data_IF_857936310694
#
_entry.id   IF_857936310694
#
_cell.length_a   1.000
_cell.length_b   1.000
_cell.length_c   1.000
_cell.angle_alpha   90.00
_cell.angle_beta   90.00
_cell.angle_gamma   90.00
#
_symmetry.space_group_name_H-M   'P 1'
#
loop_
_entity.id
_entity.type
_entity.pdbx_description
1 polymer ?
#
# COMPACT_ATOMS: atom_id res chain seq x y z
N UNK A 1 -3.86 16.39 3.20
CA UNK A 1 -2.35 15.20 3.25
C UNK A 1 -2.11 14.73 4.64
N UNK A 2 -2.09 12.91 4.86
CA UNK A 2 -1.71 12.46 6.37
C UNK A 2 -0.65 11.93 6.46
N UNK A 3 -0.03 11.01 4.98
CA UNK A 3 1.08 10.39 5.23
C UNK A 3 1.34 9.79 3.89
N UNK A 4 2.76 9.94 3.68
CA UNK A 4 3.29 8.94 2.36
C UNK A 4 4.89 8.90 2.31
N UNK A 5 5.16 7.89 1.67
CA UNK A 5 6.60 7.60 2.19
C UNK A 5 6.95 6.46 0.84
N UNK A 6 8.34 6.58 0.19
CA UNK A 6 9.06 5.73 -0.78
C UNK A 6 9.22 4.48 -0.30
N UNK A 7 9.10 3.48 -0.39
CA UNK A 7 9.71 1.99 0.32
C UNK A 7 11.16 2.08 -0.82
N UNK A 8 11.77 1.24 0.58
CA UNK A 8 13.01 0.71 -0.02
C UNK A 8 12.63 -0.82 -1.10
N UNK A 9 13.52 -0.43 -2.00
CA UNK A 9 13.53 -2.29 -2.81
C UNK A 9 13.14 -3.41 -2.02
N UNK A 10 12.41 -4.56 -2.95
CA UNK A 10 11.46 -5.44 -1.98
C UNK A 10 13.05 -6.27 -1.77
N UNK A 11 13.99 -6.37 -2.25
CA UNK A 11 15.04 -7.01 -1.98
C UNK A 11 15.58 -6.25 -0.27
N UNK A 12 15.21 -5.36 0.51
CA UNK A 12 15.64 -4.99 1.77
C UNK A 12 13.74 -5.33 2.54
N UNK A 13 12.99 -5.87 2.00
CA UNK A 13 11.78 -6.05 2.82
C UNK A 13 12.24 -7.57 3.48
N UNK A 14 11.19 -8.04 4.53
CA UNK A 14 11.13 -8.84 5.39
C UNK A 14 9.84 -9.17 5.70
N UNK A 15 9.45 -10.37 5.52
CA UNK A 15 8.14 -10.93 5.68
C UNK A 15 8.27 -11.91 6.42
N UNK A 16 6.95 -11.64 7.53
CA UNK A 16 6.88 -13.02 8.73
C UNK A 16 5.14 -13.24 8.61
N UNK A 17 5.34 -14.71 8.60
CA UNK A 17 3.95 -15.58 8.68
C UNK A 17 4.07 -16.33 9.41
N UNK A 18 2.64 -16.41 10.09
CA UNK A 18 2.37 -17.58 11.44
C UNK A 18 1.48 -18.42 10.78
N UNK A 19 1.88 -19.70 10.87
CA UNK A 19 1.62 -20.98 10.33
C UNK A 19 1.79 -21.97 11.51
N UNK A 20 0.39 -22.56 11.51
CA UNK A 20 0.64 -23.83 12.65
C UNK A 20 1.18 -23.82 13.77
N UNK A 21 0.90 -22.49 14.62
CA UNK A 21 1.31 -22.28 15.97
C UNK A 21 3.06 -21.82 15.78
N UNK A 22 3.72 -21.55 14.35
CA UNK A 22 4.28 -21.23 14.17
C UNK A 22 4.85 -19.98 13.56
N UNK A 23 6.11 -19.12 13.89
CA UNK A 23 6.69 -17.58 13.40
C UNK A 23 7.82 -18.60 12.10
N UNK A 24 7.19 -18.05 11.02
CA UNK A 24 8.03 -17.88 9.78
C UNK A 24 8.33 -16.59 9.40
N UNK A 25 9.79 -16.50 9.24
CA UNK A 25 10.86 -15.06 8.68
C UNK A 25 11.10 -15.59 7.17
N UNK A 26 10.89 -14.90 6.42
CA UNK A 26 11.69 -15.12 4.79
C UNK A 26 12.20 -13.60 4.83
N UNK A 27 13.81 -13.57 3.90
CA UNK A 27 13.57 -13.09 3.18
C UNK A 27 12.92 -11.86 1.83
N UNK A 28 12.80 -11.11 1.65
CA UNK A 28 11.58 -10.23 0.76
C UNK A 28 10.45 -9.97 0.79
N UNK A 29 9.42 -9.47 0.15
CA UNK A 29 8.44 -9.48 -0.10
C UNK A 29 7.45 -10.50 0.20
N UNK A 30 6.32 -9.88 0.50
CA UNK A 30 5.13 -10.68 0.84
C UNK A 30 4.89 -11.86 -0.73
N UNK A 31 4.82 -10.77 -1.96
CA UNK A 31 4.35 -11.45 -2.94
C UNK A 31 5.43 -10.98 -4.08
N UNK A 32 5.89 -12.25 -4.95
CA UNK A 32 7.11 -12.08 -5.33
C UNK A 32 6.35 -11.43 -6.95
N UNK A 33 5.79 -10.43 -7.27
CA UNK A 33 4.99 -9.86 -8.28
C UNK A 33 5.73 -9.23 -9.72
N UNK A 34 5.79 -8.99 -10.90
CA UNK A 34 6.17 -7.87 -11.66
C UNK A 34 6.25 -6.51 -10.92
N UNK A 35 5.26 -6.23 -10.54
CA UNK A 35 4.89 -4.85 -10.36
C UNK A 35 5.19 -5.24 -8.85
N UNK A 36 6.01 -4.01 -7.82
CA UNK A 36 6.40 -3.91 -6.83
C UNK A 36 5.55 -2.68 -6.26
N UNK A 37 5.28 -3.00 -4.81
CA UNK A 37 5.05 -1.44 -4.14
C UNK A 37 5.59 -0.85 -3.89
N UNK A 38 6.06 0.18 -4.40
CA UNK A 38 7.57 1.35 -4.41
C UNK A 38 7.00 2.46 -3.44
N UNK A 39 5.49 2.54 -2.93
CA UNK A 39 5.05 3.72 -1.99
C UNK A 39 3.78 3.78 -1.95
N UNK A 40 3.37 4.43 -1.09
CA UNK A 40 2.20 4.83 -0.64
C UNK A 40 2.30 6.44 -0.49
N UNK A 41 0.63 7.10 -0.56
CA UNK A 41 0.19 7.94 -0.07
C UNK A 41 -1.24 7.84 0.48
N UNK A 42 -1.57 8.68 2.16
CA UNK A 42 -2.39 8.78 2.59
C UNK A 42 -3.06 9.91 2.47
N UNK A 43 -4.29 9.90 1.85
CA UNK A 43 -5.18 11.22 1.62
C UNK A 43 -6.38 11.17 2.62
N UNK A 44 -6.96 12.31 3.14
CA UNK A 44 -8.08 12.67 3.41
C UNK A 44 -8.80 13.08 1.95
N UNK A 45 -9.91 12.69 1.53
CA UNK A 45 -10.55 12.89 0.35
C UNK A 45 -12.62 12.84 0.54
N UNK A 46 -12.95 13.44 -0.20
CA UNK A 46 -14.49 13.85 0.14
C UNK A 46 -15.39 12.71 -0.27
N UNK A 47 -14.58 12.20 -1.61
CA UNK A 47 -15.38 10.84 -2.09
C UNK A 47 -14.37 10.19 -2.92
N UNK A 48 -14.35 9.07 -3.60
CA UNK A 48 -13.24 8.63 -4.31
C UNK A 48 -12.78 9.35 -5.57
N UNK A 49 -13.85 9.66 -6.34
CA UNK A 49 -13.66 10.50 -7.65
C UNK A 49 -12.50 11.72 -7.22
N UNK A 50 -12.56 12.68 -6.04
CA UNK A 50 -11.79 13.17 -5.59
C UNK A 50 -10.60 12.81 -5.47
N UNK A 51 -9.94 11.35 -4.39
CA UNK A 51 -9.10 10.55 -4.22
C UNK A 51 -8.58 10.58 -5.36
N UNK A 52 -9.38 9.41 -6.59
CA UNK A 52 -8.51 9.44 -8.19
C UNK A 52 -7.75 10.83 -8.45
N UNK A 53 -8.47 12.03 -8.84
CA UNK A 53 -8.37 12.79 -9.26
C UNK A 53 -6.82 13.15 -8.78
N UNK A 54 -6.38 12.95 -7.39
CA UNK A 54 -5.40 13.14 -6.38
C UNK A 54 -4.50 11.91 -7.24
N UNK A 55 -4.73 10.55 -7.46
CA UNK A 55 -3.95 9.48 -7.68
C UNK A 55 -3.03 10.09 -9.18
N UNK A 56 -3.84 10.36 -10.10
CA UNK A 56 -3.94 11.18 -11.19
C UNK A 56 -2.76 12.12 -11.60
N UNK A 57 -2.17 12.58 -10.46
CA UNK A 57 -1.47 13.77 -10.13
C UNK A 57 0.17 12.83 -9.71
N UNK A 58 0.01 11.81 -9.56
CA UNK A 58 1.53 10.96 -8.52
C UNK A 58 1.97 11.01 -10.02
N UNK A 59 3.45 11.44 -9.89
CA UNK A 59 4.24 10.67 -10.73
C UNK A 59 4.36 9.75 -11.68
N UNK A 60 4.47 8.91 -10.51
CA UNK A 60 4.54 7.41 -10.77
C UNK A 60 3.31 7.01 -11.57
N UNK A 61 2.21 7.31 -11.63
CA UNK A 61 1.16 6.86 -12.38
C UNK A 61 1.60 6.82 -13.91
N UNK A 62 2.45 7.66 -14.29
CA UNK A 62 2.92 7.76 -16.00
C UNK A 62 3.61 6.79 -16.28
N UNK A 63 4.50 6.31 -15.11
CA UNK A 63 5.57 4.99 -15.40
C UNK A 63 4.83 3.64 -14.69
N UNK A 64 4.02 3.66 -14.44
CA UNK A 64 3.42 2.41 -13.38
C UNK A 64 2.22 2.51 -12.92
N UNK A 65 1.11 1.68 -11.27
CA UNK A 65 -0.17 2.42 -11.79
C UNK A 65 -0.12 2.66 -9.76
N UNK A 66 -0.92 3.50 -10.19
CA UNK A 66 -1.38 3.72 -9.02
C UNK A 66 -2.94 3.85 -8.48
N UNK A 67 -3.05 2.58 -7.37
CA UNK A 67 -4.20 2.17 -7.19
C UNK A 67 -4.95 2.73 -6.05
N UNK A 68 -5.84 3.49 -6.10
CA UNK A 68 -6.75 4.40 -5.08
C UNK A 68 -7.55 3.61 -4.27
N UNK A 69 -7.23 3.35 -3.18
CA UNK A 69 -8.15 2.45 -2.29
C UNK A 69 -8.46 2.74 -1.06
N UNK A 70 -9.79 3.16 -0.22
CA UNK A 70 -10.38 3.47 0.82
C UNK A 70 -9.97 2.66 2.15
N UNK A 71 -9.18 3.22 2.85
CA UNK A 71 -9.00 2.56 4.09
C UNK A 71 -10.64 1.68 4.93
N UNK A 72 -10.18 1.13 6.00
CA UNK A 72 -11.45 0.91 6.81
C UNK A 72 -11.17 2.00 8.07
N UNK A 73 -12.44 2.82 8.36
CA UNK A 73 -12.24 3.64 9.34
C UNK A 73 -12.85 2.55 10.66
N UNK A 74 -12.10 3.87 11.64
CA UNK A 74 -12.63 2.34 12.98
C UNK A 74 -14.28 2.80 13.64
N UNK A 75 -14.92 3.64 13.01
CA UNK A 75 -16.35 3.35 12.66
C UNK A 75 -16.88 2.00 12.21
N UNK A 76 -16.05 1.92 10.84
CA UNK A 76 -16.66 0.30 10.18
C UNK A 76 -16.35 -0.71 11.07
N UNK A 77 -15.69 -0.76 11.86
CA UNK A 77 -15.39 -2.09 12.59
C UNK A 77 -16.04 -2.76 13.71
N UNK A 78 -17.10 -1.72 14.12
CA UNK A 78 -18.47 -2.10 15.00
C UNK A 78 -19.39 -2.48 14.49
N UNK A 79 -19.44 -2.09 13.14
CA UNK A 79 -21.30 -2.59 12.28
C UNK A 79 -20.69 -4.23 12.16
#
# INVERSE_FOLDING_TARGET
>A
YLAGERLRPTQAATSIRLADGKTNVLDGPYADTKEQLAGFYMIEATDIDTAMEWGARCPAASTGTVEVRPIWEMTDYRS
#
